data_IF_048891112906
#
_entry.id   IF_048891112906
#
_cell.length_a   1.000
_cell.length_b   1.000
_cell.length_c   1.000
_cell.angle_alpha   90.00
_cell.angle_beta   90.00
_cell.angle_gamma   90.00
#
_symmetry.space_group_name_H-M   'P 1'
#
loop_
_entity.id
_entity.type
_entity.pdbx_description
1 polymer ?
#
# COMPACT_ATOMS: atom_id res chain seq x y z
N UNK A 1 13.40 -12.66 -31.95
CA UNK A 1 12.80 -12.03 -30.94
C UNK A 1 11.36 -12.40 -30.73
N UNK A 2 11.00 -13.36 -29.27
CA UNK A 2 9.77 -13.81 -28.97
C UNK A 2 8.96 -12.10 -29.04
N UNK A 3 7.61 -12.48 -29.02
CA UNK A 3 6.41 -11.26 -28.86
C UNK A 3 6.98 -10.73 -26.98
N UNK A 4 7.05 -11.69 -26.27
CA UNK A 4 7.20 -11.50 -24.87
C UNK A 4 8.21 -10.62 -24.84
N UNK A 5 9.67 -11.16 -25.43
CA UNK A 5 11.10 -10.19 -25.74
C UNK A 5 10.89 -8.80 -26.23
N UNK A 6 10.35 -8.48 -27.03
CA UNK A 6 9.54 -7.47 -27.82
C UNK A 6 9.09 -6.72 -26.72
N UNK A 7 8.20 -7.17 -26.13
CA UNK A 7 7.32 -6.30 -24.72
C UNK A 7 7.93 -5.92 -23.84
N UNK A 8 8.93 -6.22 -23.50
CA UNK A 8 9.66 -6.33 -21.78
C UNK A 8 11.18 -5.28 -22.68
N UNK A 9 11.25 -5.30 -23.98
CA UNK A 9 12.03 -4.24 -24.36
C UNK A 9 11.19 -3.24 -25.21
N UNK A 10 9.64 -3.10 -25.37
CA UNK A 10 9.15 -1.34 -24.98
C UNK A 10 9.32 -1.27 -23.60
N UNK A 11 9.17 -2.10 -22.63
CA UNK A 11 8.81 -1.62 -21.35
C UNK A 11 10.00 -0.97 -20.85
N UNK A 12 11.10 -1.24 -21.27
CA UNK A 12 12.54 -0.97 -20.95
C UNK A 12 12.64 0.42 -21.62
N UNK A 13 12.07 0.55 -22.64
CA UNK A 13 12.49 2.10 -23.82
C UNK A 13 11.75 2.80 -23.29
N UNK A 14 10.27 2.53 -22.45
CA UNK A 14 9.29 3.43 -21.81
C UNK A 14 10.27 3.51 -20.28
N UNK A 15 11.37 3.22 -20.22
CA UNK A 15 11.77 3.80 -18.57
C UNK A 15 11.56 3.05 -17.68
N UNK A 16 10.75 1.91 -17.40
CA UNK A 16 10.08 1.11 -16.41
C UNK A 16 11.03 0.68 -15.60
N UNK A 17 10.83 0.52 -14.04
CA UNK A 17 12.25 0.03 -13.34
C UNK A 17 12.35 -1.56 -14.00
N UNK A 18 13.94 -2.31 -13.51
CA UNK A 18 14.12 -3.44 -13.41
C UNK A 18 12.97 -4.43 -12.84
N UNK A 19 12.00 -4.27 -12.09
CA UNK A 19 10.77 -5.25 -11.52
C UNK A 19 9.77 -5.35 -12.19
N UNK A 20 9.96 -4.67 -13.39
CA UNK A 20 9.00 -3.97 -14.66
C UNK A 20 8.77 -5.23 -15.84
N UNK A 21 10.35 -5.28 -15.92
CA UNK A 21 11.10 -5.84 -16.92
C UNK A 21 11.15 -6.88 -17.52
N UNK A 22 10.13 -7.80 -16.52
CA UNK A 22 9.98 -9.74 -16.68
C UNK A 22 8.57 -10.38 -17.58
N UNK A 23 8.70 -11.13 -17.54
CA UNK A 23 7.77 -12.07 -18.35
C UNK A 23 6.23 -11.49 -17.77
N UNK A 24 5.75 -11.80 -16.65
CA UNK A 24 4.80 -11.35 -16.50
C UNK A 24 4.14 -10.03 -16.72
N UNK A 25 4.72 -8.74 -16.25
CA UNK A 25 4.31 -7.45 -17.07
C UNK A 25 4.27 -7.65 -18.04
N UNK A 26 5.37 -8.12 -19.30
CA UNK A 26 5.44 -8.37 -20.81
C UNK A 26 4.06 -8.79 -21.46
N UNK A 27 3.55 -10.14 -20.57
CA UNK A 27 1.87 -10.69 -20.78
C UNK A 27 1.36 -9.76 -20.67
N UNK A 28 0.92 -8.66 -19.32
CA UNK A 28 0.46 -7.93 -19.03
C UNK A 28 0.11 -7.02 -19.62
N UNK A 29 1.33 -6.61 -20.62
CA UNK A 29 1.35 -5.66 -21.85
C UNK A 29 0.13 -5.97 -23.34
N UNK A 30 0.85 -7.43 -22.95
CA UNK A 30 0.15 -8.20 -24.44
C UNK A 30 -1.43 -7.97 -24.01
N UNK A 31 -1.69 -8.76 -23.06
CA UNK A 31 -3.04 -8.50 -23.14
C UNK A 31 -3.86 -7.66 -22.99
N UNK A 32 -3.34 -6.25 -22.14
CA UNK A 32 -4.18 -5.14 -22.58
C UNK A 32 -3.56 -4.49 -23.89
N UNK A 33 -2.68 -4.55 -24.83
CA UNK A 33 -3.08 -4.71 -26.33
C UNK A 33 -3.44 -5.17 -26.65
N UNK A 34 -4.14 -6.59 -26.52
CA UNK A 34 -4.83 -7.80 -27.17
C UNK A 34 -4.28 -8.09 -28.41
N UNK A 35 -2.94 -8.49 -28.09
CA UNK A 35 -1.53 -8.85 -28.87
C UNK A 35 -1.16 -10.35 -28.95
N UNK A 36 -1.58 -11.49 -29.81
CA UNK A 36 -1.17 -12.69 -29.58
C UNK A 36 0.59 -13.00 -30.54
N UNK A 37 1.14 -13.60 -30.09
CA UNK A 37 2.56 -13.39 -31.11
C UNK A 37 2.56 -13.76 -32.19
N UNK A 38 2.40 -13.99 -33.14
CA UNK A 38 1.81 -13.54 -34.18
C UNK A 38 1.88 -12.10 -34.83
N UNK A 39 0.56 -11.38 -34.13
CA UNK A 39 0.13 -9.94 -34.12
C UNK A 39 1.33 -9.05 -34.55
N UNK A 40 1.23 -8.25 -35.37
CA UNK A 40 2.34 -7.03 -35.45
C UNK A 40 1.53 -5.70 -34.58
N UNK A 41 2.44 -5.34 -33.76
CA UNK A 41 2.41 -4.14 -32.77
C UNK A 41 1.50 -2.89 -33.24
N UNK A 42 1.67 -3.06 -34.73
CA UNK A 42 0.64 -1.74 -35.21
C UNK A 42 -0.86 -2.46 -34.79
N UNK A 43 -1.71 -3.46 -34.64
CA UNK A 43 -2.78 -4.04 -33.96
C UNK A 43 -3.03 -3.65 -33.22
N UNK A 44 -2.20 -3.06 -32.08
CA UNK A 44 -2.48 -2.94 -30.71
C UNK A 44 -3.59 -2.15 -30.32
N UNK A 45 -4.51 -2.69 -29.74
CA UNK A 45 -6.10 -2.19 -29.27
C UNK A 45 -6.01 -2.14 -27.66
N UNK A 46 -6.98 -1.75 -27.28
CA UNK A 46 -7.33 -0.97 -25.81
C UNK A 46 -8.55 -1.42 -25.40
N UNK A 47 -8.33 -2.73 -25.28
CA UNK A 47 -9.69 -3.31 -24.34
C UNK A 47 -9.99 -3.10 -23.05
N UNK A 48 -10.96 -3.31 -22.49
CA UNK A 48 -11.45 -2.73 -20.99
C UNK A 48 -11.35 -4.29 -20.51
N UNK A 49 -10.21 -4.35 -19.28
CA UNK A 49 -10.08 -6.06 -19.14
C UNK A 49 -9.88 -5.62 -17.14
N UNK A 50 -10.91 -6.32 -16.91
CA UNK A 50 -10.43 -6.83 -15.43
C UNK A 50 -9.15 -7.42 -15.33
N UNK A 51 -8.49 -8.06 -13.93
CA UNK A 51 -7.12 -8.41 -13.81
C UNK A 51 -7.54 -10.14 -14.09
N UNK A 52 -8.86 -10.79 -13.87
CA UNK A 52 -9.00 -11.84 -14.29
C UNK A 52 -9.08 -11.93 -15.98
N UNK A 53 -9.97 -11.16 -16.83
CA UNK A 53 -9.53 -11.08 -18.06
C UNK A 53 -8.50 -11.04 -18.72
N UNK A 54 -7.31 -10.67 -17.86
CA UNK A 54 -5.80 -10.60 -18.45
C UNK A 54 -5.06 -11.77 -17.83
N UNK A 55 -5.55 -12.51 -16.72
CA UNK A 55 -5.31 -13.93 -16.42
C UNK A 55 -5.67 -14.94 -17.59
N UNK A 56 -6.78 -14.55 -17.96
CA UNK A 56 -7.15 -15.88 -18.73
C UNK A 56 -6.93 -15.27 -20.35
N UNK A 57 -6.96 -14.12 -20.44
CA UNK A 57 -6.25 -13.62 -22.00
C UNK A 57 -4.63 -14.33 -22.14
N UNK A 58 -3.72 -14.46 -21.13
CA UNK A 58 -2.73 -15.11 -20.63
C UNK A 58 -2.08 -16.29 -21.19
N UNK A 59 -3.27 -17.39 -20.05
CA UNK A 59 -3.59 -18.53 -20.20
C UNK A 59 -3.89 -18.65 -21.90
N UNK A 60 -5.00 -18.72 -22.52
CA UNK A 60 -5.55 -18.80 -23.99
C UNK A 60 -4.57 -18.07 -25.17
N UNK A 61 -3.40 -17.16 -25.08
CA UNK A 61 -3.08 -16.92 -26.44
C UNK A 61 -1.38 -16.84 -25.98
N UNK A 62 -0.63 -17.16 -24.67
CA UNK A 62 0.43 -17.27 -24.25
C UNK A 62 0.40 -19.18 -23.50
N UNK A 63 -0.23 -19.90 -23.27
CA UNK A 63 -0.06 -20.57 -22.58
C UNK A 63 0.68 -20.51 -21.10
N UNK A 64 -0.07 -19.28 -20.36
CA UNK A 64 0.59 -18.91 -19.05
C UNK A 64 -0.68 -18.92 -18.06
N UNK A 65 -0.90 -20.24 -17.75
CA UNK A 65 -1.46 -20.54 -16.70
C UNK A 65 -1.26 -19.71 -15.26
N UNK A 66 -1.49 -18.64 -14.49
CA UNK A 66 -1.12 -18.29 -13.41
C UNK A 66 -2.20 -18.80 -12.58
N UNK A 67 -2.06 -19.05 -11.26
CA UNK A 67 -3.16 -19.36 -9.70
C UNK A 67 -3.86 -18.40 -9.70
N UNK A 68 -4.76 -18.73 -9.39
CA UNK A 68 -5.83 -17.61 -8.57
C UNK A 68 -5.49 -16.38 -7.54
N UNK A 69 -4.47 -16.89 -6.90
CA UNK A 69 -3.44 -16.08 -5.93
C UNK A 69 -2.98 -15.12 -6.54
N UNK A 70 -2.50 -15.50 -7.65
CA UNK A 70 -1.36 -14.70 -8.64
C UNK A 70 -2.01 -13.41 -8.84
N UNK A 71 -3.12 -13.21 -8.68
CA UNK A 71 -4.33 -11.88 -9.38
C UNK A 71 -3.77 -10.78 -8.17
N UNK A 72 -3.64 -10.75 -7.27
CA UNK A 72 -2.87 -9.96 -6.54
C UNK A 72 -1.27 -9.28 -6.49
N UNK A 73 -0.50 -10.44 -7.30
CA UNK A 73 0.21 -10.25 -7.58
C UNK A 73 0.80 -9.30 -9.40
N UNK A 74 -0.49 -9.61 -9.98
CA UNK A 74 -0.48 -8.80 -10.75
C UNK A 74 -1.15 -7.28 -10.59
N UNK A 75 -1.86 -7.52 -10.01
CA UNK A 75 -2.28 -5.97 -9.24
C UNK A 75 -1.28 -5.35 -9.07
N UNK A 76 -0.88 -5.49 -7.85
CA UNK A 76 0.14 -5.02 -7.07
C UNK A 76 1.50 -4.44 -7.51
N UNK A 77 2.57 -5.40 -8.11
CA UNK A 77 3.50 -5.45 -8.78
C UNK A 77 3.72 -5.22 -10.67
N UNK A 78 2.80 -5.20 -10.97
CA UNK A 78 2.72 -4.54 -12.51
C UNK A 78 1.85 -3.70 -12.89
N UNK A 79 0.33 -3.95 -12.29
CA UNK A 79 -0.68 -2.73 -13.12
C UNK A 79 -0.84 -1.61 -12.15
N UNK A 80 -0.29 -1.61 -10.60
CA UNK A 80 -0.25 -0.68 -10.16
C UNK A 80 0.76 0.46 -10.66
N UNK A 81 2.48 -0.34 -11.03
CA UNK A 81 3.27 0.58 -11.62
C UNK A 81 3.30 1.30 -13.12
N UNK A 82 2.38 0.43 -14.05
CA UNK A 82 1.48 1.02 -15.12
C UNK A 82 0.86 2.18 -15.22
N UNK A 83 0.20 2.01 -13.56
CA UNK A 83 -0.62 3.36 -14.06
C UNK A 83 0.01 4.49 -13.36
N UNK A 84 1.12 4.14 -12.47
CA UNK A 84 1.85 5.12 -12.09
C UNK A 84 2.75 5.82 -13.67
N UNK A 85 2.97 4.95 -14.25
CA UNK A 85 3.66 5.35 -15.79
C UNK A 85 2.86 5.45 -16.38
N UNK A 86 1.18 5.98 -16.63
CA UNK A 86 0.30 6.03 -17.30
C UNK A 86 0.37 5.10 -18.49
N UNK A 87 0.67 4.22 -18.41
CA UNK A 87 0.32 2.49 -19.40
C UNK A 87 -0.67 2.84 -19.36
N UNK A 88 -1.57 2.72 -18.14
CA UNK A 88 -2.94 2.06 -18.46
C UNK A 88 -3.59 2.71 -17.43
N UNK A 89 -5.00 3.36 -18.06
CA UNK A 89 -5.76 4.31 -17.00
C UNK A 89 -7.30 3.22 -15.96
N UNK A 90 -7.42 3.31 -14.97
CA UNK A 90 -7.86 2.55 -14.24
C UNK A 90 -9.64 2.81 -14.17
N UNK A 91 -10.49 2.34 -14.47
CA UNK A 91 -11.87 2.57 -14.52
C UNK A 91 -12.61 3.59 -15.66
N UNK A 92 -11.80 4.16 -17.00
CA UNK A 92 -11.95 4.68 -17.57
C UNK A 92 -13.90 4.87 -18.24
N UNK A 93 -14.25 3.67 -18.15
CA UNK A 93 -15.77 3.37 -18.33
C UNK A 93 -16.43 3.82 -17.09
N UNK A 94 -16.01 3.98 -15.54
CA UNK A 94 -16.60 4.69 -14.69
C UNK A 94 -15.95 4.96 -13.71
N UNK A 95 -15.07 6.63 -13.29
CA UNK A 95 -14.26 7.07 -12.87
C UNK A 95 -14.68 6.72 -11.16
N UNK A 96 -16.15 6.74 -11.05
CA UNK A 96 -16.52 7.01 -9.87
C UNK A 96 -17.02 5.52 -9.15
N UNK A 97 -16.05 4.24 -9.50
CA UNK A 97 -15.91 3.03 -9.09
C UNK A 97 -15.12 2.91 -8.19
N UNK A 98 -15.84 2.14 -6.92
CA UNK A 98 -15.07 1.95 -5.67
C UNK A 98 -13.62 1.37 -5.92
N UNK A 99 -12.73 1.79 -4.95
CA UNK A 99 -11.56 1.25 -5.21
C UNK A 99 -11.25 0.30 -5.16
N UNK A 100 -12.17 -0.81 -4.16
CA UNK A 100 -11.98 -1.76 -3.61
C UNK A 100 -13.18 -2.87 -4.26
N UNK A 101 -13.81 -2.17 -5.89
CA UNK A 101 -14.85 -2.94 -6.02
C UNK A 101 -14.06 -4.23 -7.08
N UNK A 102 -14.52 -5.10 -6.87
CA UNK A 102 -14.14 -6.29 -8.05
C UNK A 102 -14.83 -6.30 -9.33
N UNK A 103 -15.12 -5.09 -9.94
CA UNK A 103 -15.53 -4.73 -11.40
C UNK A 103 -14.55 -3.72 -11.84
N UNK A 104 -12.97 -3.35 -10.93
CA UNK A 104 -11.96 -2.90 -11.13
C UNK A 104 -11.69 -3.26 -12.57
N UNK A 105 -11.76 -2.26 -13.58
CA UNK A 105 -10.63 -2.67 -15.46
C UNK A 105 -10.24 -1.50 -15.46
N UNK A 106 -9.03 -1.96 -16.53
CA UNK A 106 -7.68 -1.01 -16.88
C UNK A 106 -7.89 -1.24 -18.20
N UNK A 107 -7.29 -0.21 -19.01
CA UNK A 107 -7.31 -0.18 -20.51
C UNK A 107 -6.29 0.57 -20.48
N UNK A 108 -4.84 0.53 -21.52
CA UNK A 108 -4.07 1.08 -22.11
C UNK A 108 -4.59 2.63 -22.08
N UNK A 109 -3.37 3.46 -21.90
CA UNK A 109 -3.91 4.84 -22.32
C UNK A 109 -3.73 5.35 -24.06
N UNK A 110 -3.94 6.55 -24.64
CA UNK A 110 -3.82 6.58 -25.89
C UNK A 110 -2.24 6.64 -26.22
N UNK A 111 -1.62 6.91 -25.42
CA UNK A 111 0.02 7.63 -25.26
C UNK A 111 0.32 6.17 -25.39
N UNK A 112 0.03 5.48 -24.79
CA UNK A 112 0.48 4.16 -24.60
C UNK A 112 0.57 2.86 -25.84
N UNK A 113 -0.75 3.00 -26.43
CA UNK A 113 -0.84 2.13 -27.68
C UNK A 113 0.02 3.16 -28.86
N UNK A 114 -0.01 4.49 -29.27
CA UNK A 114 0.44 5.25 -30.07
C UNK A 114 2.23 4.71 -29.98
N UNK A 115 2.57 4.67 -28.43
CA UNK A 115 4.11 4.19 -28.36
C UNK A 115 3.84 2.42 -29.52
N UNK A 116 3.28 1.71 -28.60
CA UNK A 116 3.12 -0.06 -28.88
C UNK A 116 2.62 0.22 -30.57
N UNK A 117 1.83 1.02 -31.03
CA UNK A 117 2.22 0.88 -32.87
C UNK A 117 2.96 0.86 -33.46
N UNK A 118 4.16 1.55 -32.75
CA UNK A 118 5.03 2.50 -33.71
C UNK A 118 6.46 1.28 -33.33
N UNK A 119 6.10 0.41 -32.46
CA UNK A 119 7.37 -0.39 -32.39
C UNK A 119 8.07 -1.00 -33.70
N UNK A 120 9.67 -1.18 -33.97
CA UNK A 120 9.65 -1.68 -35.09
C UNK A 120 9.60 -0.31 -36.58
N UNK A 121 9.21 0.70 -36.25
CA UNK A 121 9.57 1.89 -37.28
C UNK A 121 10.35 2.63 -36.37
N UNK A 122 10.98 3.52 -37.39
CA UNK A 122 11.94 4.84 -37.18
C UNK A 122 11.56 5.34 -36.24
N UNK A 123 9.62 5.92 -36.26
CA UNK A 123 9.56 6.72 -35.28
C UNK A 123 8.99 6.01 -33.86
N UNK A 124 9.72 4.89 -33.33
CA UNK A 124 9.66 4.27 -32.26
C UNK A 124 10.30 5.21 -31.31
N UNK A 125 10.98 5.51 -31.12
CA UNK A 125 12.43 6.16 -30.64
C UNK A 125 11.74 7.13 -29.92
N UNK A 126 11.26 8.26 -30.78
CA UNK A 126 10.33 9.53 -31.13
C UNK A 126 9.31 9.39 -30.12
N UNK A 127 8.42 8.81 -30.64
CA UNK A 127 7.10 8.24 -29.69
C UNK A 127 7.07 7.83 -28.23
N UNK A 128 8.53 7.02 -27.63
CA UNK A 128 8.91 6.64 -26.40
C UNK A 128 9.30 8.29 -25.99
N UNK A 129 9.86 8.95 -26.50
CA UNK A 129 10.27 10.58 -25.97
C UNK A 129 9.37 11.06 -25.69
N UNK A 130 8.34 11.13 -26.69
CA UNK A 130 7.20 12.19 -26.37
C UNK A 130 6.34 11.50 -25.49
N UNK A 131 5.96 10.43 -25.28
CA UNK A 131 5.58 9.49 -24.12
C UNK A 131 6.03 10.15 -22.73
N UNK A 132 7.47 9.42 -22.75
CA UNK A 132 8.15 10.01 -21.98
C UNK A 132 8.22 11.49 -20.93
N UNK A 133 8.18 12.52 -21.90
CA UNK A 133 7.98 14.16 -21.93
C UNK A 133 6.80 14.31 -21.42
N UNK A 134 5.79 13.58 -22.23
CA UNK A 134 3.80 14.06 -21.60
C UNK A 134 3.93 13.48 -20.43
N UNK A 135 4.52 12.43 -19.57
CA UNK A 135 4.55 11.92 -18.54
C UNK A 135 5.62 12.40 -17.56
N UNK A 136 6.36 13.01 -17.91
CA UNK A 136 7.02 13.52 -16.97
C UNK A 136 6.18 14.54 -16.57
N UNK A 137 5.63 15.04 -17.40
CA UNK A 137 5.03 16.36 -17.07
C UNK A 137 3.74 15.86 -16.09
N UNK A 138 3.04 14.61 -16.89
CA UNK A 138 1.72 13.98 -15.90
C UNK A 138 2.29 13.46 -14.52
N UNK A 139 3.69 12.89 -14.28
CA UNK A 139 3.95 12.41 -13.15
C UNK A 139 4.45 13.84 -12.28
N UNK A 140 4.86 14.64 -13.00
CA UNK A 140 4.28 15.58 -12.15
C UNK A 140 3.56 16.83 -11.80
N UNK A 141 2.16 16.50 -12.43
CA UNK A 141 0.77 16.80 -12.41
C UNK A 141 0.38 15.89 -11.81
N UNK A 142 0.44 14.58 -11.33
CA UNK A 142 -0.06 13.86 -10.77
C UNK A 142 0.90 13.43 -9.34
N UNK A 143 2.22 14.07 -9.30
CA UNK A 143 2.95 14.37 -8.24
C UNK A 143 2.56 15.41 -7.92
N UNK A 144 2.41 16.62 -8.31
CA UNK A 144 1.46 18.01 -7.57
C UNK A 144 0.19 17.56 -7.40
N UNK A 145 0.07 16.87 -7.42
CA UNK A 145 -2.31 16.05 -7.11
C UNK A 145 -1.84 14.85 -6.07
N UNK A 146 -0.54 14.45 -5.66
CA UNK A 146 -0.52 13.82 -4.83
C UNK A 146 0.32 14.25 -3.61
N UNK A 147 1.23 15.33 -4.30
CA UNK A 147 2.03 16.41 -3.23
C UNK A 147 0.80 17.43 -3.02
N UNK A 148 -0.10 17.89 -3.47
CA UNK A 148 -1.37 18.76 -2.84
C UNK A 148 -2.36 17.86 -1.60
N UNK A 149 -2.47 16.20 -1.62
CA UNK A 149 -3.05 16.14 -0.82
C UNK A 149 -1.73 14.96 -0.14
N UNK A 150 -0.91 15.33 0.18
CA UNK A 150 -0.55 14.77 1.55
C UNK A 150 -1.28 14.54 2.68
N UNK A 151 -0.69 13.36 3.70
CA UNK A 151 -1.84 13.69 4.91
C UNK A 151 -1.12 14.16 5.93
N UNK A 152 -1.20 15.51 6.30
CA UNK A 152 -0.35 16.61 7.27
C UNK A 152 -0.57 15.62 9.02
N UNK A 153 0.06 14.91 9.55
CA UNK A 153 -0.29 14.80 10.52
C UNK A 153 0.67 15.82 11.90
N UNK A 154 -0.09 16.63 13.10
CA UNK A 154 -0.28 17.90 13.89
C UNK A 154 0.52 16.77 15.11
N UNK A 155 1.59 16.95 15.50
CA UNK A 155 1.96 16.51 16.97
C UNK A 155 1.35 17.55 18.26
N UNK A 156 0.97 16.52 19.68
CA UNK A 156 0.91 18.08 20.29
C UNK A 156 2.05 18.88 20.77
N UNK A 157 3.25 18.91 20.04
CA UNK A 157 4.50 19.66 20.51
C UNK A 157 4.04 21.23 19.40
N UNK A 158 2.95 21.21 18.04
CA UNK A 158 2.55 21.57 17.33
C UNK A 158 3.50 21.43 15.65
N UNK A 159 4.27 20.50 16.12
CA UNK A 159 5.68 20.11 15.07
C UNK A 159 4.43 18.81 13.89
N UNK A 160 4.85 18.87 12.54
CA UNK A 160 4.29 18.17 11.77
C UNK A 160 5.00 17.38 10.62
N UNK A 161 4.40 16.22 10.24
CA UNK A 161 5.25 15.14 9.02
C UNK A 161 3.77 15.23 8.23
N UNK A 162 4.29 14.60 6.98
CA UNK A 162 3.27 14.56 5.82
C UNK A 162 3.96 13.21 5.71
N UNK A 163 2.55 12.72 5.77
CA UNK A 163 2.82 11.20 5.06
C UNK A 163 2.28 10.83 3.69
N UNK A 164 3.00 9.81 2.95
CA UNK A 164 2.28 9.62 1.86
C UNK A 164 0.64 9.17 1.24
N UNK A 165 -0.04 9.66 0.83
CA UNK A 165 -1.76 9.28 0.97
C UNK A 165 -2.10 7.92 0.54
N UNK A 166 -2.65 7.47 1.32
CA UNK A 166 -3.50 5.79 1.35
C UNK A 166 -4.13 5.76 2.80
N UNK A 167 -5.03 4.63 2.28
CA UNK A 167 -5.63 4.18 3.51
C UNK A 167 -4.91 3.90 5.06
N UNK A 168 -3.77 3.81 4.52
CA UNK A 168 -3.09 2.97 6.00
C UNK A 168 -2.67 3.81 6.54
N UNK A 169 -1.98 5.19 5.68
CA UNK A 169 -1.28 6.58 6.51
C UNK A 169 -2.35 7.79 6.79
N UNK A 170 -3.76 7.33 6.60
CA UNK A 170 -5.08 8.07 6.86
C UNK A 170 -5.10 7.43 8.05
N UNK A 171 -5.19 5.97 8.35
CA UNK A 171 -5.30 5.48 9.64
C UNK A 171 -4.55 5.75 10.38
N UNK A 172 -3.25 5.87 9.96
CA UNK A 172 -1.96 6.48 11.29
C UNK A 172 -2.47 7.97 11.85
N UNK A 173 -2.65 8.72 10.72
CA UNK A 173 -3.34 10.13 11.01
C UNK A 173 -4.00 9.87 12.10
N UNK A 174 -5.23 9.12 11.91
CA UNK A 174 -6.29 9.32 12.71
C UNK A 174 -6.08 8.30 14.32
N UNK A 175 -4.90 7.27 14.25
CA UNK A 175 -4.23 7.40 15.42
C UNK A 175 -3.56 8.22 16.13
N UNK A 176 -2.64 9.16 15.34
CA UNK A 176 -1.98 10.32 16.03
C UNK A 176 -3.10 11.28 16.73
N UNK A 177 -3.73 11.77 15.62
CA UNK A 177 -5.02 12.74 15.93
C UNK A 177 -6.12 12.53 16.81
N UNK A 178 -6.86 11.34 16.98
CA UNK A 178 -8.30 11.11 17.72
C UNK A 178 -8.04 9.71 18.42
N UNK A 179 -7.14 8.59 18.45
CA UNK A 179 -7.00 7.76 19.09
C UNK A 179 -5.57 8.32 20.43
N UNK A 180 -4.73 9.18 20.15
CA UNK A 180 -3.71 9.51 20.89
C UNK A 180 -4.34 10.37 22.00
N UNK A 181 -5.25 11.43 21.72
CA UNK A 181 -5.64 12.30 22.43
C UNK A 181 -6.61 11.60 23.73
N UNK A 182 -7.13 10.87 23.08
CA UNK A 182 -8.54 9.80 23.67
C UNK A 182 -7.90 9.06 25.07
N UNK A 183 -6.99 8.27 24.31
CA UNK A 183 -6.36 7.13 25.39
C UNK A 183 -5.03 7.00 25.73
N UNK A 184 -4.67 8.01 25.43
CA UNK A 184 -2.99 8.36 25.26
C UNK A 184 -2.79 9.79 25.66
N UNK A 185 -3.35 10.43 26.09
CA UNK A 185 -3.11 12.06 26.14
C UNK A 185 -1.69 12.42 27.01
N UNK A 186 -0.92 11.55 27.36
CA UNK A 186 0.26 11.94 28.02
C UNK A 186 1.29 11.45 27.76
N UNK A 187 1.15 10.51 26.05
CA UNK A 187 1.91 9.94 25.62
C UNK A 187 3.04 10.69 24.18
N UNK A 188 3.81 10.51 23.69
CA UNK A 188 4.63 10.94 22.69
C UNK A 188 4.84 10.59 21.41
N UNK A 189 4.36 10.75 20.53
CA UNK A 189 4.87 9.74 18.82
C UNK A 189 6.63 9.62 19.07
N UNK A 190 6.77 8.41 19.33
CA UNK A 190 8.45 8.02 19.16
C UNK A 190 8.71 7.18 18.07
N UNK A 191 7.53 6.53 17.37
CA UNK A 191 7.83 6.26 15.86
C UNK A 191 6.74 6.40 15.00
N UNK A 192 6.97 6.24 13.79
CA UNK A 192 6.20 6.25 12.91
C UNK A 192 6.42 6.06 11.42
N UNK A 193 5.82 4.50 11.13
CA UNK A 193 6.18 3.72 10.09
C UNK A 193 5.95 4.18 8.84
N UNK A 194 6.13 4.62 7.38
CA UNK A 194 5.62 4.50 6.56
C UNK A 194 6.04 3.29 5.38
N UNK A 195 5.39 2.62 5.06
CA UNK A 195 5.54 1.40 4.24
C UNK A 195 6.24 2.54 2.64
N UNK A 196 5.77 3.48 2.12
CA UNK A 196 6.05 4.26 0.95
C UNK A 196 7.25 4.74 1.05
N UNK A 197 7.75 5.03 2.55
CA UNK A 197 8.75 5.98 2.10
C UNK A 197 9.76 5.51 3.46
N UNK A 198 11.08 5.46 3.47
CA UNK A 198 11.71 4.64 4.56
C UNK A 198 12.11 5.16 6.26
N UNK A 199 10.66 5.09 6.53
CA UNK A 199 10.59 5.78 8.19
C UNK A 199 9.98 7.21 8.40
N UNK A 200 9.12 7.63 8.53
CA UNK A 200 9.07 8.94 8.66
C UNK A 200 9.38 9.60 9.99
N UNK A 201 9.27 8.96 10.89
CA UNK A 201 9.42 9.91 12.40
C UNK A 201 10.04 8.48 13.40
N UNK A 202 11.59 8.52 13.85
CA UNK A 202 11.83 7.63 14.91
C UNK A 202 12.65 8.76 15.59
N UNK A 203 12.55 8.69 16.81
CA UNK A 203 13.11 9.05 18.10
C UNK A 203 13.87 7.93 18.48
N UNK A 204 14.95 7.81 18.16
CA UNK A 204 16.08 6.77 18.26
C UNK A 204 16.69 7.04 19.80
N UNK A 205 16.84 7.99 20.20
CA UNK A 205 17.08 8.47 21.83
C UNK A 205 15.80 8.10 23.02
N UNK A 206 14.51 8.20 22.68
CA UNK A 206 13.84 7.67 23.22
C UNK A 206 12.92 6.24 23.54
N UNK A 207 13.94 5.72 21.98
CA UNK A 207 13.40 4.07 21.78
C UNK A 207 14.51 3.30 22.55
N UNK A 208 16.24 3.93 22.62
CA UNK A 208 16.76 3.12 23.22
C UNK A 208 17.20 3.22 24.69
N UNK A 209 16.54 4.90 25.03
CA UNK A 209 16.35 4.68 26.77
C UNK A 209 15.25 3.69 27.17
N UNK A 210 14.48 3.36 26.82
CA UNK A 210 13.79 2.35 26.68
C UNK A 210 14.18 0.58 26.72
N UNK A 211 15.42 0.58 25.76
CA UNK A 211 15.92 -0.70 25.98
C UNK A 211 15.75 -0.78 24.55
N UNK A 212 15.14 -0.42 23.48
CA UNK A 212 14.87 -0.82 22.27
C UNK A 212 15.84 -0.39 20.70
N UNK A 213 16.82 -1.13 20.71
CA UNK A 213 17.89 -1.15 20.05
C UNK A 213 17.44 -0.70 18.40
N UNK A 214 18.19 0.50 17.93
CA UNK A 214 18.17 0.43 16.41
C UNK A 214 17.72 -0.81 15.25
N UNK A 215 18.53 -1.81 15.19
CA UNK A 215 17.95 -2.76 14.66
C UNK A 215 16.78 -3.49 14.69
N UNK A 216 16.23 -3.19 15.75
CA UNK A 216 14.66 -3.62 15.85
C UNK A 216 13.40 -2.63 15.57
N UNK A 217 13.98 -1.54 15.10
CA UNK A 217 13.09 -0.32 14.57
C UNK A 217 12.32 -0.49 13.21
N UNK A 218 12.79 -1.74 12.77
CA UNK A 218 11.92 -2.16 11.22
C UNK A 218 11.10 -3.22 11.63
N UNK A 219 10.89 -3.66 13.03
CA UNK A 219 9.95 -4.25 13.76
C UNK A 219 8.83 -4.36 14.22
N UNK A 220 9.01 -2.83 14.33
CA UNK A 220 7.90 -2.31 15.33
C UNK A 220 6.74 -1.99 14.85
N UNK A 221 5.42 -2.12 15.86
CA UNK A 221 3.93 -1.42 14.81
C UNK A 221 4.14 -0.55 14.15
N UNK A 222 2.99 -0.10 13.40
CA UNK A 222 2.88 1.36 12.97
C UNK A 222 3.09 2.84 13.60
N UNK A 223 2.43 2.71 14.93
CA UNK A 223 2.92 3.44 15.40
C UNK A 223 2.96 3.20 17.21
N UNK A 224 4.28 3.82 17.42
CA UNK A 224 4.28 3.55 18.85
C UNK A 224 4.63 4.99 19.38
N UNK A 225 3.72 5.02 21.14
CA UNK A 225 3.47 6.44 21.67
C UNK A 225 3.92 6.01 22.78
N UNK A 226 4.61 6.42 23.44
CA UNK A 226 5.06 6.42 24.93
C UNK A 226 4.57 7.45 25.92
N UNK A 227 3.96 6.93 27.32
CA UNK A 227 3.90 7.97 28.06
C UNK A 227 5.00 7.85 28.87
N UNK A 228 5.75 8.81 29.12
CA UNK A 228 6.91 9.09 30.52
C UNK A 228 6.10 9.05 32.09
N UNK A 229 5.09 9.30 31.88
CA UNK A 229 4.09 9.65 33.66
C UNK A 229 3.72 8.25 33.67
N UNK A 230 3.66 7.05 33.09
CA UNK A 230 2.67 5.92 33.40
C UNK A 230 4.12 4.99 33.48
N UNK A 231 4.98 5.47 32.26
CA UNK A 231 5.91 3.97 31.90
C UNK A 231 5.20 3.33 30.58
N UNK A 232 4.53 3.72 29.86
CA UNK A 232 3.83 2.69 29.49
C UNK A 232 3.82 3.22 27.66
N UNK A 233 3.82 1.84 26.76
CA UNK A 233 4.20 1.69 25.75
C UNK A 233 3.44 1.39 24.53
N UNK A 234 2.61 2.09 24.00
CA UNK A 234 1.69 1.48 23.28
C UNK A 234 2.19 1.10 21.87
N UNK A 235 1.83 0.14 21.23
CA UNK A 235 2.29 -0.57 20.27
C UNK A 235 0.99 -0.30 19.22
N UNK A 236 1.25 0.06 18.18
CA UNK A 236 -0.39 0.07 17.42
C UNK A 236 -0.35 -0.16 15.82
N UNK A 237 -0.90 -0.70 15.72
CA UNK A 237 -0.65 -1.66 14.01
C UNK A 237 -1.94 -1.22 13.61
N UNK A 238 -1.97 -0.22 12.39
CA UNK A 238 -2.88 0.15 11.45
C UNK A 238 -3.31 -0.96 10.51
N UNK A 239 -4.62 -1.66 10.70
CA UNK A 239 -4.76 -2.86 9.85
C UNK A 239 -5.78 -1.81 8.80
N UNK A 240 -5.24 -2.32 7.34
CA UNK A 240 -5.49 -2.39 6.28
C UNK A 240 -5.71 -2.98 5.31
N UNK A 241 -4.42 -3.77 5.23
CA UNK A 241 -4.80 -5.18 4.14
C UNK A 241 -3.10 -6.10 4.59
N UNK A 242 -2.48 -5.27 5.73
CA UNK A 242 -1.44 -6.44 6.49
C UNK A 242 -2.14 -6.62 7.87
N UNK A 243 -1.92 -7.96 8.48
CA UNK A 243 -2.84 -8.50 9.48
C UNK A 243 -2.65 -7.71 10.77
N UNK A 244 -3.66 -8.39 11.89
CA UNK A 244 -3.70 -7.35 12.83
C UNK A 244 -2.35 -7.75 13.84
N UNK A 245 -2.14 -7.09 15.16
CA UNK A 245 -1.55 -8.10 16.31
C UNK A 245 -2.36 -9.24 16.65
N UNK A 246 -1.46 -10.34 15.55
CA UNK A 246 -2.36 -11.82 16.34
C UNK A 246 -0.97 -12.83 17.20
N UNK A 247 -1.53 -13.71 17.89
CA UNK A 247 -0.62 -13.94 18.85
C UNK A 247 0.86 -14.38 18.41
N UNK A 248 0.88 -14.83 17.23
CA UNK A 248 2.21 -14.59 16.84
C UNK A 248 2.84 -13.54 16.50
N UNK A 249 2.91 -12.77 16.03
CA UNK A 249 2.90 -10.65 16.08
C UNK A 249 3.46 -10.57 17.64
N UNK A 250 2.17 -11.18 18.34
CA UNK A 250 2.79 -10.66 19.91
C UNK A 250 3.38 -10.83 19.82
N UNK A 251 3.94 -12.67 20.14
CA UNK A 251 5.18 -13.34 20.57
C UNK A 251 6.69 -12.98 20.33
N UNK A 252 6.94 -12.33 18.91
CA UNK A 252 7.55 -11.86 18.18
C UNK A 252 7.86 -10.56 18.44
N UNK A 253 6.60 -9.60 18.94
CA UNK A 253 6.91 -8.39 19.55
C UNK A 253 7.72 -8.61 21.24
N UNK A 254 7.37 -9.39 21.75
CA UNK A 254 7.63 -9.71 22.75
C UNK A 254 9.40 -9.91 23.15
N UNK A 255 9.45 -11.14 22.58
CA UNK A 255 10.65 -11.33 22.24
C UNK A 255 11.71 -10.04 22.17
N UNK A 256 11.33 -9.39 20.94
CA UNK A 256 11.73 -8.09 20.83
C UNK A 256 11.87 -7.21 21.51
N UNK A 257 11.12 -6.99 22.60
CA UNK A 257 11.27 -6.36 23.55
C UNK A 257 11.24 -6.66 24.76
N UNK A 258 12.09 -7.86 25.02
CA UNK A 258 12.41 -8.36 26.38
C UNK A 258 13.14 -7.23 27.38
N UNK A 259 14.11 -6.68 26.88
CA UNK A 259 14.97 -5.60 27.89
C UNK A 259 14.08 -4.61 28.00
N UNK A 260 12.83 -4.29 27.44
CA UNK A 260 12.38 -2.77 27.24
C UNK A 260 11.25 -2.66 28.77
N UNK A 261 12.28 -1.48 29.09
CA UNK A 261 11.50 -0.83 30.37
C UNK A 261 10.28 -0.71 30.66
N UNK A 262 9.31 -0.31 29.41
CA UNK A 262 8.03 0.03 29.57
C UNK A 262 7.06 -1.22 29.96
N UNK A 263 5.87 -0.77 30.66
CA UNK A 263 4.61 -1.48 30.37
C UNK A 263 3.91 -1.49 28.73
N UNK A 264 3.87 -2.35 28.52
CA UNK A 264 3.70 -2.63 26.55
C UNK A 264 2.03 -2.67 26.76
N UNK A 265 1.29 -1.67 26.08
CA UNK A 265 0.15 -1.68 25.75
C UNK A 265 -0.11 -1.92 23.70
N UNK A 266 -0.95 -3.01 23.45
CA UNK A 266 -1.08 -3.43 22.53
C UNK A 266 -2.25 -2.81 21.59
N UNK A 267 -2.63 -2.65 20.77
CA UNK A 267 -3.93 -1.84 20.21
C UNK A 267 -3.77 -2.42 18.34
N UNK A 268 -4.92 -2.99 18.06
CA UNK A 268 -5.24 -3.02 16.81
C UNK A 268 -6.02 -1.96 16.15
N UNK A 269 -5.43 -1.34 15.52
CA UNK A 269 -6.58 0.01 14.90
C UNK A 269 -7.25 -0.11 13.23
N UNK A 270 -8.34 -0.19 13.26
CA UNK A 270 -9.27 -0.40 12.27
C UNK A 270 -10.08 1.06 11.93
N UNK A 271 -10.33 1.28 10.25
CA UNK A 271 -10.45 2.57 10.11
C UNK A 271 -12.37 2.49 10.45
N UNK A 272 -12.81 1.21 9.98
CA UNK A 272 -14.13 0.73 10.23
C UNK A 272 -14.29 -0.34 10.53
N UNK A 273 -15.28 -0.73 11.12
CA UNK A 273 -15.90 -1.95 11.58
C UNK A 273 -16.14 -3.20 10.59
N UNK A 274 -16.17 -2.94 9.51
CA UNK A 274 -16.10 -4.03 8.52
C UNK A 274 -14.93 -4.86 8.66
N UNK A 275 -14.13 -3.84 8.32
CA UNK A 275 -12.55 -4.47 8.58
C UNK A 275 -12.25 -5.34 9.88
N UNK A 276 -12.49 -4.75 11.06
CA UNK A 276 -12.66 -5.19 12.08
C UNK A 276 -13.11 -6.87 11.56
N UNK A 277 -13.99 -6.59 11.55
CA UNK A 277 -14.91 -8.23 11.48
C UNK A 277 -14.12 -8.81 10.49
N UNK A 278 -13.31 -8.95 9.57
CA UNK A 278 -12.78 -9.74 8.93
C UNK A 278 -11.55 -10.36 9.65
N UNK A 279 -11.18 -9.66 10.69
CA UNK A 279 -9.81 -9.68 11.41
C UNK A 279 -9.79 -10.62 13.40
N UNK A 280 -11.67 -10.03 13.24
CA UNK A 280 -11.80 -10.30 14.46
C UNK A 280 -11.25 -11.75 15.31
N UNK A 281 -10.76 -12.59 14.27
CA UNK A 281 -10.46 -14.27 15.05
C UNK A 281 -9.20 -14.29 14.65
N UNK A 282 -8.31 -13.44 14.40
CA UNK A 282 -7.05 -13.31 14.20
C UNK A 282 -6.06 -12.73 15.56
N UNK A 283 -6.78 -11.88 16.36
CA UNK A 283 -6.37 -10.68 16.90
C UNK A 283 -5.95 -11.52 18.54
N UNK A 284 -4.88 -11.11 19.20
CA UNK A 284 -4.47 -11.88 20.62
C UNK A 284 -5.66 -11.20 21.44
N UNK A 285 -5.85 -12.08 22.20
CA UNK A 285 -6.00 -11.45 23.74
C UNK A 285 -5.07 -10.75 24.43
N UNK A 286 -5.60 -9.95 25.40
CA UNK A 286 -5.17 -8.71 26.15
C UNK A 286 -4.30 -7.78 25.61
N UNK A 287 -5.24 -7.33 24.55
CA UNK A 287 -5.04 -6.81 23.49
C UNK A 287 -6.57 -5.47 23.83
N UNK A 288 -6.03 -4.19 22.82
CA UNK A 288 -6.68 -3.44 22.73
C UNK A 288 -7.00 -3.52 20.98
N UNK A 289 -8.63 -3.16 20.70
CA UNK A 289 -8.89 -2.77 19.13
C UNK A 289 -9.35 -1.32 19.57
N UNK A 290 -8.87 -0.69 18.40
CA UNK A 290 -9.80 0.80 18.60
C UNK A 290 -10.44 0.85 16.61
N UNK A 291 -11.67 1.57 16.88
CA UNK A 291 -12.40 1.30 15.49
C UNK A 291 -12.59 2.98 15.07
N UNK A 292 -12.12 3.73 14.24
CA UNK A 292 -11.87 5.35 14.26
C UNK A 292 -13.20 5.51 13.37
N UNK A 293 -13.69 4.81 13.42
CA UNK A 293 -16.00 5.15 13.00
C UNK A 293 -16.27 5.19 14.35
N UNK A 294 -15.79 5.11 15.30
CA UNK A 294 -16.17 5.18 16.62
C UNK A 294 -15.15 5.82 17.77
N UNK A 295 -14.64 6.85 17.47
CA UNK A 295 -13.21 6.81 17.78
C UNK A 295 -12.70 7.42 19.51
N UNK A 296 -14.53 7.02 20.40
CA UNK A 296 -14.64 7.47 22.12
C UNK A 296 -14.60 6.37 22.38
N UNK A 297 -14.63 4.97 21.71
CA UNK A 297 -14.41 3.99 22.21
C UNK A 297 -13.63 2.63 22.05
N UNK A 298 -13.60 1.80 22.56
CA UNK A 298 -12.48 1.21 22.36
C UNK A 298 -13.26 -0.49 22.91
N UNK A 299 -12.75 -1.81 22.29
CA UNK A 299 -12.80 -2.71 22.31
C UNK A 299 -11.78 -3.54 23.27
N UNK A 300 -12.10 -4.45 24.22
CA UNK A 300 -10.76 -5.11 25.27
C UNK A 300 -11.01 -6.44 24.51
N UNK A 301 -9.69 -7.10 24.10
CA UNK A 301 -9.82 -8.28 24.21
C UNK A 301 -9.26 -8.97 25.58
N UNK A 302 -10.31 -9.32 25.96
CA UNK A 302 -10.33 -9.83 27.71
C UNK A 302 -8.57 -9.76 28.27
N UNK A 303 -9.15 -10.08 29.30
CA UNK A 303 -7.75 -10.40 30.41
C UNK A 303 -8.63 -10.78 32.11
N UNK A 304 -7.85 -10.60 33.40
CA UNK A 304 -8.03 -10.91 34.14
C UNK A 304 -9.03 -9.32 34.91
N UNK A 305 -9.23 -8.41 34.02
CA UNK A 305 -8.97 -6.97 34.86
C UNK A 305 -10.38 -6.30 34.67
N UNK A 306 -10.97 -6.75 33.68
CA UNK A 306 -12.46 -6.38 33.68
C UNK A 306 -13.83 -6.81 33.64
N UNK A 307 -14.31 -6.77 34.76
CA UNK A 307 -16.41 -7.53 35.14
C UNK A 307 -16.45 -6.29 36.14
N UNK A 308 -17.75 -5.71 35.65
CA UNK A 308 -18.30 -4.44 36.34
C UNK A 308 -19.95 -4.23 35.81
N UNK A 309 -20.56 -3.38 36.51
CA UNK A 309 -21.71 -2.79 35.46
C UNK A 309 -20.97 -1.60 35.09
N UNK A 310 -21.70 -1.19 34.43
CA UNK A 310 -22.06 0.33 33.25
C UNK A 310 -22.94 1.38 33.98
N UNK A 311 -23.76 1.04 34.75
CA UNK A 311 -24.68 1.94 35.79
C UNK A 311 -24.58 2.03 37.26
#
# INVERSE_FOLDING_TARGET
MSKRDEAKEILRSLGLPKQQQNERSALTLLSLAGLSESDPWSKSRRPLLRIWDIMEWMRNNYDKDYAPNSRETIRRYTIHQFEQARLVDRNPDNPQRPTNSGETVYQLTEGATKVLRSFGKRSFPKNCEIFMDRYGKAIEAYKRSRDIVKVPITFKDGSSVELSPGAHNELQKLIVEEFAPRFASESNVIYLGDTADKRLLVDTSALESLGIPPMNHDKLPDVVLYDPNRNWLFLIEAVTSHGPISPKRHNELEKMLSECSAERIYCTAFKDFSTFKKYATEIVWESEVWISEFPDHMIHFDGERFMGPYS
#
